data_IF_911310625939
#
_entry.id   IF_911310625939
#
_cell.length_a   1.000
_cell.length_b   1.000
_cell.length_c   1.000
_cell.angle_alpha   90.00
_cell.angle_beta   90.00
_cell.angle_gamma   90.00
#
_symmetry.space_group_name_H-M   'P 1'
#
loop_
_entity.id
_entity.type
_entity.pdbx_description
1 polymer ?
#
# COMPACT_ATOMS: atom_id res chain seq x y z
N UNK A 1 27.07 -2.42 -18.83
CA UNK A 1 26.17 -2.65 -17.46
C UNK A 1 24.97 -2.06 -17.63
N UNK A 2 23.71 -2.76 -17.47
CA UNK A 2 22.45 -1.92 -17.11
C UNK A 2 22.08 -2.21 -15.67
N UNK A 3 22.01 -0.51 -15.19
CA UNK A 3 21.56 -0.43 -13.52
C UNK A 3 19.90 -0.75 -14.17
N UNK A 4 19.51 -1.69 -13.24
CA UNK A 4 17.98 -2.09 -13.32
C UNK A 4 17.79 -0.63 -11.97
N UNK A 5 16.64 -0.30 -12.51
CA UNK A 5 16.07 0.63 -11.62
C UNK A 5 15.04 -0.21 -10.84
N UNK A 6 15.42 -0.46 -9.15
CA UNK A 6 14.12 -1.01 -8.42
C UNK A 6 13.54 0.23 -7.54
N UNK A 7 12.48 -0.66 -8.06
CA UNK A 7 11.13 0.08 -7.25
C UNK A 7 10.59 -0.59 -6.22
N UNK A 8 11.06 0.15 -5.20
CA UNK A 8 10.22 -0.80 -3.92
C UNK A 8 9.12 -0.46 -3.98
N UNK A 9 8.19 -1.27 -2.97
CA UNK A 9 6.79 -1.15 -2.42
C UNK A 9 6.90 -1.75 -1.49
N UNK A 10 6.07 -0.57 -0.87
CA UNK A 10 5.74 -1.06 0.79
C UNK A 10 4.12 -1.08 0.95
N UNK A 11 3.72 -1.76 1.56
CA UNK A 11 2.34 -1.98 1.41
C UNK A 11 1.74 -1.70 2.97
N UNK A 12 0.88 -0.76 3.34
CA UNK A 12 0.44 -1.01 4.37
C UNK A 12 -1.30 -1.22 4.79
N UNK A 13 -1.44 -1.63 5.98
CA UNK A 13 -2.83 -1.71 6.52
C UNK A 13 -3.50 -1.05 7.55
N UNK A 14 -4.52 -0.39 6.85
CA UNK A 14 -5.32 0.08 8.55
C UNK A 14 -6.58 -0.67 8.52
N UNK A 15 -6.45 -1.31 9.70
CA UNK A 15 -7.47 -2.09 10.66
C UNK A 15 -8.52 -1.21 11.18
N UNK A 16 -9.86 -1.46 11.68
CA UNK A 16 -10.81 -0.83 12.28
C UNK A 16 -11.40 -2.07 12.87
N UNK A 17 -11.35 -2.43 14.35
CA UNK A 17 -12.33 -3.76 15.39
C UNK A 17 -11.88 -4.73 14.60
N UNK A 18 -10.49 -5.54 13.95
CA UNK A 18 -9.81 -6.15 13.47
C UNK A 18 -10.62 -6.27 11.70
N UNK A 19 -11.20 -5.32 11.60
CA UNK A 19 -11.59 -5.43 9.88
C UNK A 19 -10.73 -4.47 8.96
N UNK A 20 -10.24 -5.02 8.27
CA UNK A 20 -9.43 -4.51 6.99
C UNK A 20 -10.58 -2.89 6.54
N UNK A 21 -10.13 -1.99 6.78
CA UNK A 21 -10.46 -0.57 6.54
C UNK A 21 -10.03 -0.02 5.41
N UNK A 22 -8.90 -0.27 5.61
CA UNK A 22 -7.77 -0.05 3.65
C UNK A 22 -6.69 -0.56 3.63
N UNK A 23 -5.94 -0.18 2.55
CA UNK A 23 -4.66 -1.39 2.33
C UNK A 23 -3.87 0.16 1.17
N UNK A 24 -2.56 0.29 1.83
CA UNK A 24 -2.18 1.67 1.08
C UNK A 24 -0.75 1.00 0.68
N UNK A 25 -0.20 1.44 -0.58
CA UNK A 25 1.13 0.84 -1.26
C UNK A 25 1.39 2.58 -1.03
N UNK A 26 3.13 1.99 -0.84
CA UNK A 26 3.94 3.23 -1.03
C UNK A 26 4.98 2.44 -2.37
N UNK A 27 4.97 3.16 -3.51
CA UNK A 27 6.05 3.03 -4.30
C UNK A 27 7.14 3.75 -4.42
N UNK A 28 8.43 3.18 -4.27
CA UNK A 28 9.83 4.47 -4.36
C UNK A 28 10.99 3.68 -5.14
N UNK A 29 10.44 4.52 -6.20
CA UNK A 29 12.05 4.48 -7.35
C UNK A 29 12.68 5.32 -7.60
N UNK A 30 13.93 5.41 -8.40
CA UNK A 30 14.63 6.27 -8.53
C UNK A 30 13.87 7.87 -8.86
N UNK A 31 13.91 8.77 -8.49
CA UNK A 31 13.54 9.81 -8.56
C UNK A 31 12.28 10.68 -8.85
N UNK A 32 11.00 9.16 -7.63
CA UNK A 32 9.86 9.42 -7.43
C UNK A 32 9.65 8.68 -6.26
N UNK A 33 8.37 9.19 -5.68
CA UNK A 33 8.00 8.79 -4.35
C UNK A 33 6.03 8.89 -4.83
N UNK A 34 5.73 7.21 -4.88
CA UNK A 34 4.11 7.74 -5.10
C UNK A 34 3.36 7.18 -3.52
N UNK A 35 2.33 7.49 -3.10
CA UNK A 35 1.56 6.93 -1.92
C UNK A 35 0.18 6.10 -2.68
N UNK A 36 -0.47 5.21 -2.66
CA UNK A 36 -1.47 4.71 -3.36
C UNK A 36 -2.68 4.26 -1.79
N UNK A 37 -3.84 4.10 -2.21
CA UNK A 37 -4.72 3.69 -1.66
C UNK A 37 -5.52 2.47 -2.80
N UNK A 38 -5.64 1.56 -2.00
CA UNK A 38 -6.57 0.58 -2.92
C UNK A 38 -8.48 0.75 -2.88
N UNK A 39 -8.76 1.51 -3.81
CA UNK A 39 -9.82 0.99 -4.28
C UNK A 39 -10.89 0.55 -5.31
N UNK A 40 -12.25 0.37 -5.22
CA UNK A 40 -12.36 -0.28 -6.17
C UNK A 40 -12.30 -0.99 -7.33
N UNK A 41 -11.90 0.49 -7.68
CA UNK A 41 -11.29 0.26 -9.15
C UNK A 41 -9.84 0.36 -9.51
N UNK A 42 -9.13 -0.12 -8.31
CA UNK A 42 -7.66 -0.25 -8.54
C UNK A 42 -6.91 0.74 -7.19
N UNK A 43 -5.45 0.70 -7.69
CA UNK A 43 -5.09 2.04 -7.12
C UNK A 43 -5.37 3.04 -7.24
N UNK A 44 -5.03 4.41 -6.38
CA UNK A 44 -5.45 5.58 -6.40
C UNK A 44 -4.82 6.35 -5.88
N UNK A 45 -4.68 7.59 -6.33
CA UNK A 45 -2.93 8.44 -5.33
C UNK A 45 -3.88 8.94 -4.53
N UNK A 46 -3.04 8.79 -3.13
CA UNK A 46 -3.44 9.25 -1.51
C UNK A 46 -2.01 10.12 -0.70
N UNK A 47 -2.94 11.24 -0.35
CA UNK A 47 -1.54 12.08 0.71
C UNK A 47 -2.15 11.27 1.81
N UNK A 48 -2.83 10.49 2.40
CA UNK A 48 -3.04 10.10 4.00
C UNK A 48 -2.07 9.31 4.57
N UNK A 49 -1.01 8.79 3.77
CA UNK A 49 0.38 7.93 4.55
C UNK A 49 0.95 9.27 4.58
N UNK A 50 1.11 10.57 4.41
CA UNK A 50 1.99 11.36 4.58
C UNK A 50 1.73 11.18 6.26
N UNK A 51 0.72 11.00 6.71
CA UNK A 51 0.39 11.19 8.35
C UNK A 51 0.73 10.09 9.25
N UNK A 52 1.20 8.57 8.47
CA UNK A 52 1.74 7.76 9.00
C UNK A 52 3.03 8.09 9.15
N UNK A 53 3.90 8.95 7.90
CA UNK A 53 5.16 8.54 7.78
C UNK A 53 5.79 9.82 8.69
N UNK A 54 4.83 10.86 9.23
CA UNK A 54 5.18 11.74 10.86
C UNK A 54 4.65 11.05 11.85
N UNK A 55 4.25 9.97 11.62
CA UNK A 55 3.97 9.44 13.33
C UNK A 55 2.46 9.93 13.86
N UNK A 56 1.31 10.62 12.74
CA UNK A 56 0.34 10.98 13.23
C UNK A 56 -0.78 9.75 12.93
N UNK A 57 -0.39 9.09 12.46
CA UNK A 57 -1.39 7.67 12.10
C UNK A 57 -0.67 5.85 12.23
N UNK A 58 -1.07 4.97 13.33
CA UNK A 58 -0.69 4.13 12.83
C UNK A 58 -0.95 2.89 12.05
N UNK A 59 -0.30 2.74 10.46
CA UNK A 59 -0.52 1.75 9.67
C UNK A 59 0.29 0.93 10.03
N UNK A 60 -0.04 -0.69 9.91
CA UNK A 60 0.91 -1.89 10.11
C UNK A 60 1.38 -2.00 8.89
N UNK A 61 3.23 -1.71 8.72
CA UNK A 61 3.51 -2.55 7.24
C UNK A 61 3.40 -4.18 7.39
N UNK A 62 2.91 -4.36 6.28
CA UNK A 62 2.73 -6.05 5.93
C UNK A 62 3.28 -6.36 4.65
N UNK A 63 3.48 -7.63 4.31
CA UNK A 63 4.32 -7.76 3.59
C UNK A 63 3.24 -7.79 2.05
N UNK A 64 3.85 -8.01 0.76
CA UNK A 64 2.66 -8.29 -0.31
C UNK A 64 1.85 -9.73 -0.21
N UNK A 65 2.25 -10.97 0.62
CA UNK A 65 1.75 -11.79 0.94
C UNK A 65 0.13 -11.71 1.75
N UNK A 66 0.91 -10.67 2.62
CA UNK A 66 -0.41 -10.55 4.08
C UNK A 66 -1.56 -9.37 2.78
N UNK A 67 -1.21 -8.65 2.22
CA UNK A 67 -1.88 -7.38 1.40
C UNK A 67 -2.54 -7.71 0.37
N UNK A 68 -2.22 -9.15 -0.07
CA UNK A 68 -3.25 -9.88 -0.89
C UNK A 68 -4.35 -10.42 -0.45
N UNK A 69 -3.93 -11.21 0.79
CA UNK A 69 -4.46 -12.00 1.37
C UNK A 69 -5.91 -10.69 2.18
N UNK A 70 -5.44 -9.40 2.53
CA UNK A 70 -6.41 -8.56 2.89
C UNK A 70 -7.31 -8.09 1.79
N UNK A 71 -6.56 -7.86 0.57
CA UNK A 71 -6.95 -7.16 -0.48
C UNK A 71 -8.24 -8.40 -0.98
N UNK A 72 -8.12 -9.48 -0.48
CA UNK A 72 -8.90 -11.49 -0.78
C UNK A 72 -10.46 -10.68 0.08
N UNK A 73 -10.00 -10.15 0.93
CA UNK A 73 -11.20 -9.73 2.00
C UNK A 73 -12.50 -9.02 1.03
N UNK A 74 -11.56 -8.28 0.83
CA UNK A 74 -12.42 -6.94 -0.01
C UNK A 74 -12.83 -7.20 -1.46
N UNK A 75 -12.44 -8.57 -2.23
CA UNK A 75 -12.78 -8.69 -3.25
C UNK A 75 -11.93 -8.17 -3.89
N UNK A 76 -10.70 -7.64 -3.76
CA UNK A 76 -9.53 -6.70 -4.53
C UNK A 76 -8.19 -7.34 -5.04
N UNK A 77 -7.92 -8.70 -4.75
CA UNK A 77 -6.93 -9.17 -4.44
C UNK A 77 -6.45 -8.84 -6.04
N UNK A 78 -6.79 -8.70 -7.25
CA UNK A 78 -6.25 -8.91 -8.39
C UNK A 78 -5.60 -7.76 -8.91
N UNK A 79 -5.52 -6.61 -7.81
CA UNK A 79 -4.49 -5.02 -7.93
C UNK A 79 -3.86 -5.83 -7.22
N UNK A 80 -3.39 -6.52 -6.20
CA UNK A 80 -1.79 -6.91 -5.86
C UNK A 80 -1.33 -7.79 -6.78
N UNK A 81 -0.25 -7.33 -7.27
CA UNK A 81 0.74 -8.09 -7.92
C UNK A 81 1.76 -8.40 -7.41
#
# INVERSE_FOLDING_TARGET
MILKSKTKRTYLLHEINGKVAAIFMTERGPGFLRDLVLGLEGWIPTDQICDWRIGQRDYDEITRKEAKEAAKSLGLEKYIK
#
